data_IF_360512768752
#
_entry.id   IF_360512768752
#
_cell.length_a   1.000
_cell.length_b   1.000
_cell.length_c   1.000
_cell.angle_alpha   90.00
_cell.angle_beta   90.00
_cell.angle_gamma   90.00
#
_symmetry.space_group_name_H-M   'P 1'
#
loop_
_entity.id
_entity.type
_entity.pdbx_description
1 polymer ?
#
# COMPACT_ATOMS: atom_id res chain seq x y z
N UNK A 1 34.73 -52.03 -52.97
CA UNK A 1 34.37 -52.67 -51.77
C UNK A 1 34.85 -52.38 -50.46
N UNK A 2 33.65 -51.49 -50.14
CA UNK A 2 33.52 -51.21 -48.80
C UNK A 2 33.00 -51.75 -47.66
N UNK A 3 33.99 -52.05 -46.64
CA UNK A 3 33.71 -52.33 -45.35
C UNK A 3 32.30 -52.64 -45.05
N UNK A 4 32.32 -54.29 -44.07
CA UNK A 4 31.68 -54.48 -43.01
C UNK A 4 32.17 -54.98 -42.09
N UNK A 5 32.88 -54.31 -41.01
CA UNK A 5 32.65 -55.06 -40.13
C UNK A 5 33.04 -53.92 -38.80
N UNK A 6 32.78 -55.04 -37.42
CA UNK A 6 32.01 -54.02 -36.01
C UNK A 6 31.08 -53.84 -36.12
N UNK A 7 30.51 -54.24 -35.55
CA UNK A 7 29.21 -53.73 -34.95
C UNK A 7 29.36 -54.65 -33.77
N UNK A 8 29.83 -54.58 -32.59
CA UNK A 8 29.16 -54.85 -30.91
C UNK A 8 30.18 -53.74 -29.77
N UNK A 9 29.17 -53.60 -29.14
CA UNK A 9 29.88 -53.16 -27.67
C UNK A 9 29.78 -51.05 -28.15
N UNK A 10 28.93 -50.59 -27.45
CA UNK A 10 28.62 -49.85 -26.57
C UNK A 10 27.18 -49.61 -26.12
N UNK A 11 26.83 -50.46 -24.82
CA UNK A 11 25.54 -50.08 -23.98
C UNK A 11 25.69 -50.94 -22.68
N UNK A 12 25.47 -50.06 -22.34
CA UNK A 12 26.03 -50.17 -20.39
C UNK A 12 27.04 -49.22 -19.84
N UNK A 13 26.49 -47.99 -19.91
CA UNK A 13 27.22 -46.71 -18.74
C UNK A 13 26.37 -45.72 -19.21
N UNK A 14 25.38 -45.45 -19.29
CA UNK A 14 24.37 -44.51 -18.77
C UNK A 14 22.91 -43.86 -17.44
N UNK A 15 23.13 -44.85 -16.75
CA UNK A 15 22.07 -45.24 -15.44
C UNK A 15 22.55 -45.19 -14.19
N UNK A 16 23.80 -43.96 -13.76
CA UNK A 16 24.43 -43.54 -12.64
C UNK A 16 24.35 -42.07 -13.15
N UNK A 17 23.62 -41.30 -12.37
CA UNK A 17 24.18 -39.76 -11.75
C UNK A 17 23.37 -39.41 -12.48
N UNK A 18 22.34 -38.95 -11.67
CA UNK A 18 21.00 -37.56 -12.11
C UNK A 18 20.09 -37.55 -10.64
N UNK A 19 20.12 -38.07 -9.94
CA UNK A 19 19.37 -38.09 -8.89
C UNK A 19 20.45 -36.94 -7.73
N UNK A 20 21.11 -35.39 -8.10
CA UNK A 20 21.90 -34.88 -6.92
C UNK A 20 22.56 -33.80 -7.24
N UNK A 21 22.36 -32.64 -8.00
CA UNK A 21 22.47 -31.34 -8.33
C UNK A 21 21.10 -30.74 -7.83
N UNK A 22 20.16 -30.69 -7.44
CA UNK A 22 18.93 -29.85 -7.07
C UNK A 22 19.56 -29.81 -5.16
N UNK A 23 20.39 -28.39 -5.56
CA UNK A 23 21.42 -27.67 -4.77
C UNK A 23 19.93 -27.24 -3.70
N UNK A 24 19.95 -27.21 -2.36
CA UNK A 24 18.93 -26.54 -1.78
C UNK A 24 18.68 -24.71 -2.26
N UNK A 25 17.13 -24.94 -2.50
CA UNK A 25 16.89 -23.35 -3.35
C UNK A 25 17.41 -22.30 -2.36
N UNK A 26 17.69 -21.68 -2.95
CA UNK A 26 18.17 -20.45 -2.57
C UNK A 26 17.44 -19.10 -2.19
N UNK A 27 17.68 -18.58 -1.05
CA UNK A 27 16.32 -17.45 -0.81
C UNK A 27 16.58 -16.32 -2.06
N UNK A 28 17.80 -16.44 -2.65
CA UNK A 28 17.64 -15.57 -4.18
C UNK A 28 17.10 -16.04 -4.95
N UNK A 29 17.13 -17.61 -4.83
CA UNK A 29 16.43 -18.55 -6.36
C UNK A 29 14.82 -18.18 -5.66
N UNK A 30 14.35 -18.06 -4.22
CA UNK A 30 12.58 -18.71 -4.17
C UNK A 30 12.54 -16.63 -4.64
N UNK A 31 13.53 -15.54 -4.33
CA UNK A 31 12.65 -14.35 -4.63
C UNK A 31 12.66 -14.01 -6.18
N UNK A 32 13.58 -14.56 -7.04
CA UNK A 32 13.41 -14.07 -8.56
C UNK A 32 12.55 -15.33 -9.27
N UNK A 33 11.67 -16.44 -8.15
CA UNK A 33 10.85 -17.58 -8.76
C UNK A 33 9.26 -16.20 -8.57
N UNK A 34 9.53 -16.14 -7.32
CA UNK A 34 8.20 -15.18 -6.98
C UNK A 34 8.17 -13.66 -7.63
N UNK A 35 9.23 -13.16 -8.27
CA UNK A 35 9.10 -12.01 -8.93
C UNK A 35 8.49 -12.22 -10.31
N UNK A 36 9.48 -13.37 -11.28
CA UNK A 36 8.53 -13.99 -12.05
C UNK A 36 7.19 -14.68 -12.14
N UNK A 37 6.78 -14.73 -11.23
CA UNK A 37 5.43 -15.51 -10.85
C UNK A 37 4.68 -13.94 -10.65
N UNK A 38 4.50 -13.10 -9.84
CA UNK A 38 4.22 -11.52 -9.73
C UNK A 38 4.04 -10.98 -11.37
N UNK A 39 5.34 -11.03 -11.72
CA UNK A 39 5.37 -10.28 -13.36
C UNK A 39 4.05 -10.51 -13.92
N UNK A 40 3.36 -11.71 -13.96
CA UNK A 40 2.52 -12.81 -14.80
C UNK A 40 1.18 -12.53 -13.68
N UNK A 41 0.81 -11.93 -12.70
CA UNK A 41 -0.02 -12.08 -11.85
C UNK A 41 -0.96 -10.64 -12.42
N UNK A 42 -2.35 -11.01 -12.41
CA UNK A 42 -3.20 -10.02 -12.61
C UNK A 42 -4.35 -9.75 -11.38
N UNK A 43 -4.36 -10.77 -10.52
CA UNK A 43 -5.69 -10.70 -9.31
C UNK A 43 -4.52 -11.05 -8.01
N UNK A 44 -5.93 -10.79 -7.23
CA UNK A 44 -5.17 -11.72 -5.97
C UNK A 44 -5.33 -13.17 -5.65
N UNK A 45 -5.54 -13.63 -6.52
CA UNK A 45 -5.56 -15.40 -6.59
C UNK A 45 -4.25 -15.38 -6.70
N UNK A 46 -3.41 -15.27 -8.08
CA UNK A 46 -2.38 -15.38 -8.90
C UNK A 46 -1.56 -14.50 -7.72
N UNK A 47 -1.37 -13.49 -7.20
CA UNK A 47 -0.41 -12.83 -6.55
C UNK A 47 0.00 -13.40 -4.83
N UNK A 48 -1.25 -14.04 -4.35
CA UNK A 48 -1.06 -14.78 -3.32
C UNK A 48 -0.93 -16.26 -3.14
N UNK A 49 -0.71 -16.73 -4.73
CA UNK A 49 0.11 -17.62 -5.12
C UNK A 49 1.76 -17.46 -5.27
N UNK A 50 2.01 -16.47 -5.94
CA UNK A 50 3.35 -15.85 -5.93
C UNK A 50 4.22 -16.18 -4.79
N UNK A 51 2.91 -15.02 -3.88
CA UNK A 51 3.46 -14.93 -2.06
C UNK A 51 3.82 -16.11 -1.40
N UNK A 52 3.35 -17.33 -1.68
CA UNK A 52 3.55 -18.51 -1.22
C UNK A 52 4.92 -19.37 -1.38
N UNK A 53 6.00 -18.62 -2.27
CA UNK A 53 7.09 -18.91 -2.70
C UNK A 53 7.85 -18.26 -1.83
N UNK A 54 7.72 -17.38 -1.09
CA UNK A 54 8.40 -16.41 -0.12
C UNK A 54 8.05 -16.17 1.38
N UNK A 55 7.40 -17.51 1.55
CA UNK A 55 6.55 -17.35 2.54
C UNK A 55 8.12 -17.84 3.92
N UNK A 56 8.16 -17.29 5.08
CA UNK A 56 9.31 -16.93 6.23
C UNK A 56 10.77 -15.99 5.59
N UNK A 57 10.42 -15.61 4.12
CA UNK A 57 11.73 -14.76 3.89
C UNK A 57 11.71 -13.51 4.97
N UNK A 58 12.42 -12.89 5.26
CA UNK A 58 12.43 -11.79 6.20
C UNK A 58 13.29 -10.25 5.16
N UNK A 59 13.55 -11.16 4.32
CA UNK A 59 14.50 -10.02 3.71
C UNK A 59 13.91 -8.65 2.88
N UNK A 60 14.98 -7.69 3.08
CA UNK A 60 13.77 -6.01 1.88
C UNK A 60 13.62 -6.14 0.84
N UNK A 61 13.97 -7.49 0.01
CA UNK A 61 14.10 -8.10 -1.48
C UNK A 61 12.33 -9.01 -1.39
N UNK A 62 12.51 -10.12 -0.52
CA UNK A 62 10.92 -10.28 -0.14
C UNK A 62 9.86 -9.19 0.24
N UNK A 63 10.35 -7.89 1.29
CA UNK A 63 9.44 -7.55 1.31
C UNK A 63 8.71 -6.48 0.20
N UNK A 64 9.34 -6.66 -0.68
CA UNK A 64 9.54 -5.40 -1.71
C UNK A 64 8.26 -6.29 -2.59
N UNK A 65 8.50 -7.65 -2.80
CA UNK A 65 7.66 -8.60 -3.71
C UNK A 65 6.23 -8.32 -2.75
N UNK A 66 6.67 -8.54 -1.46
CA UNK A 66 4.86 -8.60 -0.47
C UNK A 66 4.18 -6.75 -1.23
N UNK A 67 4.63 -6.04 -0.74
CA UNK A 67 4.54 -4.61 -1.06
C UNK A 67 3.68 -4.75 -2.52
N UNK A 68 4.43 -4.84 -3.41
CA UNK A 68 4.21 -5.11 -4.76
C UNK A 68 2.48 -6.10 -4.98
N UNK A 69 2.93 -7.28 -4.44
CA UNK A 69 2.22 -7.84 -4.60
C UNK A 69 0.61 -7.78 -3.83
N UNK A 70 0.38 -7.00 -2.56
CA UNK A 70 -0.54 -6.13 -1.99
C UNK A 70 -1.39 -5.26 -3.13
N UNK A 71 -0.74 -4.64 -3.79
CA UNK A 71 -1.13 -3.43 -4.99
C UNK A 71 -1.80 -4.84 -5.73
N UNK A 72 -1.17 -5.53 -6.04
CA UNK A 72 -1.63 -6.40 -7.26
C UNK A 72 -2.93 -7.01 -6.92
N UNK A 73 -3.27 -7.59 -5.24
CA UNK A 73 -4.33 -8.13 -4.72
C UNK A 73 -5.35 -7.20 -4.41
N UNK A 74 -5.36 -5.60 -4.46
CA UNK A 74 -6.11 -4.72 -4.69
C UNK A 74 -6.72 -4.24 -5.87
N UNK A 75 -6.38 -4.72 -6.76
CA UNK A 75 -6.83 -4.34 -8.60
C UNK A 75 -5.80 -3.33 -8.81
N UNK A 76 -5.00 -2.43 -7.61
CA UNK A 76 -4.49 -1.19 -7.52
C UNK A 76 -2.80 -0.86 -8.89
N UNK A 77 -2.71 -2.34 -9.69
CA UNK A 77 -1.74 -2.99 -10.23
C UNK A 77 -1.76 -2.17 -12.14
N UNK A 78 -2.93 -1.92 -12.24
CA UNK A 78 -3.14 -1.22 -13.22
C UNK A 78 -2.46 -0.42 -13.50
N UNK A 79 -1.38 -0.08 -14.65
CA UNK A 79 -0.10 1.26 -14.84
C UNK A 79 -1.22 2.13 -15.34
N UNK A 80 -2.33 2.21 -15.62
CA UNK A 80 -3.72 2.77 -16.07
C UNK A 80 -4.28 3.66 -14.82
N UNK A 81 -4.27 2.68 -13.44
CA UNK A 81 -4.85 3.14 -12.75
C UNK A 81 -4.06 3.67 -11.87
N UNK A 82 -2.57 3.69 -11.74
CA UNK A 82 -1.28 5.02 -11.01
C UNK A 82 -1.27 6.35 -11.74
N UNK A 83 -0.93 5.82 -13.40
CA UNK A 83 -0.59 6.67 -14.35
C UNK A 83 -2.31 7.70 -14.31
N UNK A 84 -3.48 6.93 -14.52
CA UNK A 84 -4.49 7.80 -14.32
C UNK A 84 -4.39 8.81 -12.74
N UNK A 85 -4.33 8.32 -12.25
CA UNK A 85 -3.89 9.07 -10.76
C UNK A 85 -3.44 10.22 -10.68
N UNK A 86 -1.16 9.93 -11.18
CA UNK A 86 -0.85 10.66 -11.73
C UNK A 86 -1.12 11.57 -12.37
N UNK A 87 -1.79 11.55 -13.65
CA UNK A 87 -1.82 12.22 -14.78
C UNK A 87 -3.18 13.34 -14.06
N UNK A 88 -4.64 12.52 -13.52
CA UNK A 88 -5.11 13.34 -12.51
C UNK A 88 -4.55 14.53 -11.99
N UNK A 89 -3.86 14.12 -11.27
CA UNK A 89 -3.07 15.42 -10.12
C UNK A 89 -2.10 16.40 -11.39
N UNK A 90 -1.94 16.03 -12.34
CA UNK A 90 -0.87 16.81 -13.32
C UNK A 90 -1.84 17.85 -13.94
N UNK A 91 -3.31 17.22 -14.18
CA UNK A 91 -4.44 17.95 -14.81
C UNK A 91 -5.34 18.43 -14.05
N UNK A 92 -5.01 18.32 -12.70
CA UNK A 92 -6.24 19.30 -12.12
C UNK A 92 -6.82 18.17 -11.41
N UNK A 93 -7.01 16.96 -11.99
CA UNK A 93 -7.56 16.15 -10.96
C UNK A 93 -7.21 16.41 -9.32
N UNK A 94 -8.31 16.15 -8.45
CA UNK A 94 -8.35 16.52 -6.73
C UNK A 94 -7.20 15.47 -6.38
N UNK A 95 -6.82 15.48 -4.74
CA UNK A 95 -6.42 14.62 -4.29
C UNK A 95 -7.16 13.79 -4.07
N UNK A 96 -8.34 13.74 -3.98
CA UNK A 96 -9.47 12.82 -3.74
C UNK A 96 -9.14 11.76 -4.71
N UNK A 97 -9.02 11.76 -6.16
CA UNK A 97 -8.69 10.96 -7.38
C UNK A 97 -7.58 9.99 -7.38
N UNK A 98 -6.43 10.47 -6.85
CA UNK A 98 -5.64 10.01 -6.09
C UNK A 98 -5.91 8.96 -5.00
N UNK A 99 -6.38 9.58 -3.81
CA UNK A 99 -7.07 8.27 -2.77
C UNK A 99 -8.29 7.33 -3.39
N UNK A 100 -8.99 7.73 -3.57
CA UNK A 100 -9.96 6.67 -4.71
C UNK A 100 -8.85 5.25 -5.38
N UNK A 101 -8.01 6.05 -6.62
CA UNK A 101 -7.37 4.74 -6.93
C UNK A 101 -6.50 4.17 -6.26
N UNK A 102 -6.08 4.55 -5.06
CA UNK A 102 -5.05 3.75 -3.84
C UNK A 102 -5.55 3.20 -2.57
N UNK A 103 -7.09 3.70 -2.62
CA UNK A 103 -7.63 2.90 -1.51
C UNK A 103 -7.97 1.21 -1.94
N UNK A 104 -8.00 0.74 -0.42
CA UNK A 104 -7.95 -0.79 -1.18
C UNK A 104 -9.46 -1.34 -0.30
N UNK A 105 -10.24 -2.34 -0.95
CA UNK A 105 -11.38 -2.80 -0.26
C UNK A 105 -11.02 -3.21 1.40
N UNK A 106 -9.78 -3.64 1.22
CA UNK A 106 -9.64 -4.56 2.61
C UNK A 106 -8.64 -3.47 3.12
N UNK A 107 -9.02 -3.21 4.57
CA UNK A 107 -8.33 -2.58 5.43
C UNK A 107 -6.75 -3.63 5.95
N UNK A 108 -7.14 -4.91 5.87
CA UNK A 108 -6.06 -5.94 6.87
C UNK A 108 -5.19 -5.70 5.63
N UNK A 109 -5.54 -5.73 4.14
CA UNK A 109 -4.83 -5.90 3.29
C UNK A 109 -3.92 -4.64 3.04
N UNK A 110 -4.67 -3.55 3.11
CA UNK A 110 -3.79 -2.01 3.09
C UNK A 110 -2.97 -2.02 4.72
N UNK A 111 -3.18 -2.30 5.68
CA UNK A 111 -2.04 -2.48 6.55
C UNK A 111 -1.23 -3.48 6.10
N UNK A 112 -1.53 -4.65 6.20
CA UNK A 112 0.02 -5.64 5.71
C UNK A 112 0.91 -5.09 4.44
N UNK A 113 0.15 -4.41 3.18
CA UNK A 113 1.17 -4.01 2.62
C UNK A 113 1.43 -2.96 2.76
N UNK A 114 1.09 -1.46 3.38
CA UNK A 114 1.52 -0.40 4.17
C UNK A 114 2.98 -1.17 4.79
N UNK A 115 3.03 -2.20 5.63
CA UNK A 115 3.95 -2.57 6.39
C UNK A 115 5.30 -3.62 5.77
N UNK A 116 4.53 -3.94 5.13
CA UNK A 116 5.79 -4.33 3.97
C UNK A 116 6.51 -3.92 3.26
N UNK A 117 6.19 -2.43 2.36
CA UNK A 117 6.33 -2.01 1.76
C UNK A 117 7.58 -0.66 2.39
N UNK A 118 7.09 -0.48 3.78
CA UNK A 118 8.08 0.24 5.12
C UNK A 118 9.00 -0.65 5.36
N UNK A 119 8.96 -2.18 5.57
CA UNK A 119 10.22 -3.14 6.03
C UNK A 119 11.22 -3.59 4.76
N UNK A 120 10.72 -2.94 3.54
CA UNK A 120 11.17 -3.43 2.05
C UNK A 120 12.87 -2.05 2.01
N UNK A 121 12.54 -1.40 2.79
CA UNK A 121 13.43 -0.19 3.40
C UNK A 121 13.77 0.87 1.88
N UNK A 122 12.48 0.76 1.22
CA UNK A 122 12.45 1.64 -0.10
C UNK A 122 11.86 2.56 0.36
N UNK A 123 12.31 3.87 0.14
CA UNK A 123 11.35 5.12 0.60
C UNK A 123 10.05 5.56 -0.16
N UNK A 124 10.37 5.36 -1.72
CA UNK A 124 9.30 5.51 -2.20
C UNK A 124 8.11 4.64 -1.89
N UNK A 125 8.59 3.34 -1.81
CA UNK A 125 7.34 2.15 -1.31
C UNK A 125 6.71 2.35 -0.28
N UNK A 126 7.42 2.39 0.45
CA UNK A 126 7.08 2.91 2.40
C UNK A 126 6.48 4.05 2.14
N UNK A 127 6.43 5.16 1.05
CA UNK A 127 5.59 6.51 0.96
C UNK A 127 4.03 5.87 0.40
N UNK A 128 4.17 5.37 -1.48
CA UNK A 128 3.08 4.81 -1.70
C UNK A 128 2.05 3.94 -0.77
N UNK A 129 2.97 3.21 0.09
CA UNK A 129 1.87 2.07 1.13
C UNK A 129 1.58 2.82 1.99
N UNK A 130 2.62 4.23 2.56
CA UNK A 130 1.54 4.75 3.43
C UNK A 130 0.11 5.61 2.81
N UNK A 131 0.43 6.26 1.87
CA UNK A 131 -0.70 6.70 1.11
C UNK A 131 -1.97 6.06 1.21
N UNK A 132 -1.67 4.71 0.34
CA UNK A 132 -2.82 3.68 -0.03
C UNK A 132 -3.56 3.27 1.66
N UNK A 133 -2.82 2.94 2.31
CA UNK A 133 -3.17 2.79 4.04
C UNK A 133 -4.00 3.93 4.50
N UNK A 134 -3.57 5.17 3.98
CA UNK A 134 -4.04 6.49 4.57
C UNK A 134 -5.56 6.81 3.95
N UNK A 135 -5.33 6.60 2.32
CA UNK A 135 -6.64 6.45 1.33
C UNK A 135 -7.44 5.44 1.72
N UNK A 136 -7.61 4.13 2.04
CA UNK A 136 -7.98 3.32 2.46
C UNK A 136 -9.05 3.30 3.72
N UNK A 137 -8.13 4.07 4.96
CA UNK A 137 -9.01 4.62 6.29
C UNK A 137 -9.84 5.65 6.00
N UNK A 138 -9.29 6.65 4.86
CA UNK A 138 -10.26 7.61 4.58
C UNK A 138 -11.51 7.35 3.61
N UNK A 139 -11.41 6.03 3.22
CA UNK A 139 -12.32 5.85 2.27
C UNK A 139 -13.53 4.82 3.43
N UNK A 140 -13.11 3.94 4.28
CA UNK A 140 -13.55 3.18 5.48
C UNK A 140 -15.00 4.66 6.44
N UNK A 141 -13.68 5.51 6.88
CA UNK A 141 -14.00 6.93 7.40
C UNK A 141 -15.37 7.16 6.41
N UNK A 142 -15.29 7.38 5.64
CA UNK A 142 -16.10 7.97 4.22
C UNK A 142 -17.43 7.33 4.45
N UNK A 143 -17.42 6.01 4.59
CA UNK A 143 -18.60 4.69 4.42
C UNK A 143 -19.02 4.94 6.03
N UNK A 144 -18.23 4.91 6.92
CA UNK A 144 -18.99 5.14 8.68
C UNK A 144 -19.56 6.32 8.88
N UNK A 145 -19.21 7.26 8.11
CA UNK A 145 -19.98 8.73 8.08
C UNK A 145 -21.17 9.06 7.55
N UNK A 146 -21.68 7.69 6.65
CA UNK A 146 -22.72 7.57 5.90
C UNK A 146 -22.87 8.62 4.87
N UNK A 147 -21.95 9.04 4.58
CA UNK A 147 -22.18 9.70 3.19
C UNK A 147 -22.59 9.86 2.42
N UNK A 148 -23.40 9.14 2.10
CA UNK A 148 -24.59 8.28 1.25
C UNK A 148 -24.83 9.16 -0.15
N UNK A 149 -23.67 9.83 -1.02
CA UNK A 149 -23.19 10.04 -2.07
C UNK A 149 -22.45 9.44 -2.66
N UNK A 150 -21.03 8.89 -1.95
CA UNK A 150 -20.22 8.01 -2.45
C UNK A 150 -20.24 6.82 -2.97
N UNK A 151 -20.50 6.52 -3.78
CA UNK A 151 -20.16 4.77 -4.22
C UNK A 151 -18.83 4.63 -3.70
N UNK A 152 -19.45 3.17 -2.58
CA UNK A 152 -18.77 2.76 -1.87
C UNK A 152 -16.99 2.16 -1.91
N UNK A 153 -17.01 2.76 -3.12
CA UNK A 153 -15.18 2.69 -3.44
C UNK A 153 -14.69 3.89 -4.22
N UNK A 154 -15.05 4.78 -4.41
CA UNK A 154 -14.66 6.04 -5.05
C UNK A 154 -14.80 7.54 -4.27
N UNK A 155 -13.70 8.06 -3.65
CA UNK A 155 -14.16 9.40 -3.01
C UNK A 155 -14.59 10.25 -3.76
N UNK A 156 -14.22 10.55 -4.48
CA UNK A 156 -14.46 10.95 -6.22
C UNK A 156 -15.89 11.77 -6.51
N UNK A 157 -16.92 10.39 -5.98
CA UNK A 157 -17.86 10.74 -6.56
C UNK A 157 -18.68 10.71 -5.66
N UNK A 158 -17.91 11.52 -4.47
CA UNK A 158 -18.50 11.79 -2.97
C UNK A 158 -18.67 13.33 -3.15
N UNK A 159 -20.02 13.72 -3.26
CA UNK A 159 -20.42 15.48 -3.37
C UNK A 159 -19.89 16.04 -1.34
N UNK A 160 -19.08 17.07 -2.56
CA UNK A 160 -18.42 17.54 -1.37
C UNK A 160 -19.18 18.52 -0.38
N UNK A 161 -20.43 18.92 -0.36
CA UNK A 161 -21.32 19.11 0.50
C UNK A 161 -22.26 18.03 1.90
N UNK A 162 -21.40 16.92 1.05
CA UNK A 162 -21.79 15.65 2.03
C UNK A 162 -20.35 15.53 3.29
N UNK A 163 -19.44 15.69 2.58
CA UNK A 163 -18.21 15.44 3.54
C UNK A 163 -18.11 17.07 4.12
N UNK A 164 -18.36 17.82 3.44
CA UNK A 164 -18.68 19.37 4.97
C UNK A 164 -19.86 18.67 6.03
N UNK A 165 -20.56 18.54 5.62
CA UNK A 165 -21.57 18.10 6.84
C UNK A 165 -21.46 16.88 7.62
N UNK A 166 -20.80 15.82 7.40
CA UNK A 166 -19.85 14.85 7.56
C UNK A 166 -19.31 15.69 8.68
N UNK A 167 -17.80 16.08 8.05
CA UNK A 167 -17.45 16.75 9.09
C UNK A 167 -17.77 17.72 10.14
N UNK A 168 -18.94 18.41 9.89
CA UNK A 168 -19.37 19.07 11.06
C UNK A 168 -19.84 18.49 12.04
N UNK A 169 -20.88 17.41 11.28
CA UNK A 169 -21.16 16.22 12.26
C UNK A 169 -20.00 15.53 13.30
N UNK A 170 -19.02 15.15 12.79
CA UNK A 170 -18.12 14.54 13.42
C UNK A 170 -17.51 15.48 14.35
N UNK A 171 -17.38 16.94 14.38
CA UNK A 171 -17.20 17.99 14.92
C UNK A 171 -18.11 18.41 16.15
N UNK A 172 -19.74 18.16 15.62
CA UNK A 172 -20.47 18.43 16.61
C UNK A 172 -20.68 17.15 17.53
N UNK A 173 -20.49 16.31 17.38
CA UNK A 173 -20.87 14.75 18.19
C UNK A 173 -19.15 13.77 18.03
N UNK A 174 -18.42 14.08 18.81
CA UNK A 174 -16.98 13.93 18.97
C UNK A 174 -16.99 12.33 19.31
N UNK A 175 -17.85 12.00 20.19
CA UNK A 175 -18.20 10.98 21.00
C UNK A 175 -18.48 9.59 20.04
N UNK A 176 -19.65 10.17 19.12
CA UNK A 176 -19.87 8.99 18.13
C UNK A 176 -19.56 8.09 17.89
N UNK A 177 -19.69 6.63 17.60
CA UNK A 177 -18.89 5.86 17.22
C UNK A 177 -18.23 5.80 15.84
N UNK A 178 -18.58 6.52 15.10
CA UNK A 178 -18.66 6.78 13.86
C UNK A 178 -17.32 8.01 13.85
N UNK A 179 -17.44 8.73 14.48
CA UNK A 179 -16.81 10.06 14.81
C UNK A 179 -15.26 9.46 14.89
N UNK A 180 -15.77 8.84 16.56
CA UNK A 180 -14.21 8.10 16.57
C UNK A 180 -13.44 7.52 15.82
N UNK A 181 -14.31 6.64 15.16
CA UNK A 181 -13.57 5.80 13.89
C UNK A 181 -12.87 6.77 12.74
N UNK A 182 -13.41 7.62 12.36
CA UNK A 182 -13.18 9.16 11.87
C UNK A 182 -11.66 9.75 11.94
N UNK A 183 -11.96 9.78 13.22
CA UNK A 183 -10.87 11.09 14.04
C UNK A 183 -9.50 10.44 13.86
N UNK A 184 -10.17 8.47 14.23
CA UNK A 184 -8.47 7.99 14.46
C UNK A 184 -8.03 7.46 13.03
N UNK A 185 -8.66 7.16 12.05
CA UNK A 185 -8.45 6.86 10.88
C UNK A 185 -7.39 7.86 9.96
N UNK A 186 -8.08 9.26 10.14
CA UNK A 186 -7.60 10.52 9.77
C UNK A 186 -6.17 10.59 10.43
N UNK A 187 -5.58 10.80 12.19
CA UNK A 187 -4.90 10.47 12.98
C UNK A 187 -3.72 9.56 12.67
N UNK A 188 -4.32 7.89 12.51
CA UNK A 188 -3.12 7.07 11.72
C UNK A 188 -2.58 7.42 10.65
N UNK A 189 -3.64 7.73 9.55
CA UNK A 189 -2.69 8.61 8.38
C UNK A 189 -1.74 9.33 8.42
N UNK A 190 -2.29 10.61 8.78
CA UNK A 190 -1.19 11.72 8.91
C UNK A 190 -0.16 11.08 9.54
N UNK A 191 0.05 10.17 10.97
CA UNK A 191 1.07 9.53 11.81
C UNK A 191 1.54 8.83 10.94
N UNK A 192 1.29 8.04 10.09
CA UNK A 192 1.74 7.08 8.97
C UNK A 192 2.70 7.81 7.90
N UNK A 193 2.07 8.76 7.18
CA UNK A 193 2.55 9.88 6.18
C UNK A 193 3.57 10.39 6.96
N UNK A 194 3.55 11.04 8.51
CA UNK A 194 4.45 11.89 9.21
C UNK A 194 5.97 10.97 9.20
N UNK A 195 5.56 9.76 9.95
CA UNK A 195 6.73 8.73 10.62
C UNK A 195 7.76 8.27 8.99
N UNK A 196 7.18 8.24 8.19
CA UNK A 196 7.41 7.51 6.93
C UNK A 196 8.37 8.61 6.35
N UNK A 197 7.65 9.83 6.44
CA UNK A 197 8.57 10.90 5.24
C UNK A 197 8.70 12.03 5.94
N UNK A 198 8.48 11.98 7.33
CA UNK A 198 9.08 13.05 8.23
C UNK A 198 9.61 12.89 9.20
N UNK A 199 9.20 12.32 10.00
CA UNK A 199 10.03 11.37 10.88
C UNK A 199 11.38 10.87 10.95
N UNK A 200 12.42 11.15 11.99
CA UNK A 200 13.82 10.48 11.70
C UNK A 200 14.60 11.62 11.07
N UNK A 201 15.71 10.54 10.57
CA UNK A 201 16.73 11.25 9.27
C UNK A 201 16.25 11.36 8.18
N UNK A 202 15.28 10.90 7.58
CA UNK A 202 14.62 10.80 6.32
C UNK A 202 14.07 11.77 5.93
N UNK A 203 14.52 12.54 6.00
CA UNK A 203 13.60 13.70 5.13
C UNK A 203 13.20 13.80 3.79
N UNK A 204 12.40 12.91 3.53
CA UNK A 204 12.07 12.51 1.99
C UNK A 204 11.00 13.13 0.79
N UNK A 205 10.69 14.88 1.86
CA UNK A 205 9.68 15.60 1.40
C UNK A 205 9.52 16.75 1.93
N UNK A 206 10.54 17.89 1.76
CA UNK A 206 10.47 19.18 2.57
C UNK A 206 9.38 19.65 2.67
N UNK A 207 8.87 19.50 1.52
CA UNK A 207 7.10 20.51 1.11
C UNK A 207 5.71 19.86 1.90
N UNK A 208 6.04 18.32 1.69
CA UNK A 208 5.25 17.73 2.87
C UNK A 208 4.67 17.64 4.00
N UNK A 209 6.28 17.59 4.65
CA UNK A 209 6.51 17.64 6.02
C UNK A 209 6.66 19.03 6.20
N UNK A 210 6.73 20.21 5.63
CA UNK A 210 6.48 21.98 5.70
C UNK A 210 4.95 21.75 6.02
N UNK A 211 4.30 21.61 5.25
CA UNK A 211 2.49 21.68 5.76
C UNK A 211 2.04 20.58 6.81
N UNK A 212 2.78 19.42 7.01
CA UNK A 212 1.82 18.29 8.12
C UNK A 212 2.59 19.19 9.53
N UNK A 213 3.61 19.74 9.81
CA UNK A 213 4.15 20.60 10.48
C UNK A 213 4.01 22.02 10.90
N UNK A 214 3.36 22.51 9.86
CA UNK A 214 2.60 23.36 9.84
C UNK A 214 0.97 23.63 10.56
N UNK A 215 0.72 22.58 9.92
CA UNK A 215 -0.98 21.78 10.52
C UNK A 215 -0.87 21.69 11.97
N UNK A 216 0.15 20.74 12.59
CA UNK A 216 0.49 20.19 13.79
C UNK A 216 0.89 21.41 14.87
N UNK A 217 1.72 22.78 14.09
CA UNK A 217 1.84 23.76 15.14
C UNK A 217 0.86 24.38 15.79
N UNK A 218 0.22 24.53 14.31
CA UNK A 218 -1.28 25.50 14.48
C UNK A 218 -2.39 25.20 15.18
N UNK A 219 -2.53 23.64 15.00
CA UNK A 219 -3.44 22.55 16.31
C UNK A 219 -2.47 22.71 17.88
N UNK A 220 -0.90 23.15 17.85
CA UNK A 220 -0.65 22.56 19.23
C UNK A 220 -0.12 21.49 19.80
N UNK A 221 0.01 20.50 18.55
CA UNK A 221 0.09 19.48 18.80
C UNK A 221 1.76 19.23 17.96
N UNK A 222 2.02 17.83 18.44
CA UNK A 222 3.29 17.37 17.93
C UNK A 222 2.89 15.86 17.57
N UNK A 223 2.98 15.58 16.55
CA UNK A 223 2.61 14.47 15.44
C UNK A 223 3.57 13.14 16.30
N UNK A 224 4.44 13.49 16.62
CA UNK A 224 5.64 12.19 17.30
C UNK A 224 5.33 11.87 18.53
N UNK A 225 4.35 12.44 19.19
CA UNK A 225 3.98 12.13 20.60
C UNK A 225 2.83 12.12 21.16
N UNK A 226 1.86 12.96 20.20
CA UNK A 226 0.40 13.01 20.17
C UNK A 226 -0.35 11.80 20.58
N UNK A 227 -1.18 11.58 20.75
CA UNK A 227 -2.53 10.11 20.48
C UNK A 227 -2.97 10.59 19.40
N UNK A 228 -3.17 9.60 18.57
CA UNK A 228 -3.92 9.10 17.10
C UNK A 228 -5.02 10.07 17.09
N UNK A 229 -5.79 10.12 18.02
CA UNK A 229 -7.15 10.56 18.25
C UNK A 229 -6.94 12.15 18.36
N UNK A 230 -5.77 12.47 19.12
CA UNK A 230 -5.67 14.00 19.43
C UNK A 230 -5.01 14.47 18.22
N UNK A 231 -4.29 14.12 17.44
CA UNK A 231 -3.90 13.80 15.74
C UNK A 231 -5.32 14.49 15.09
N UNK A 232 -5.87 13.34 14.87
CA UNK A 232 -7.22 13.28 14.07
C UNK A 232 -8.21 14.64 14.15
N UNK A 233 -8.59 15.10 16.08
CA UNK A 233 -9.09 15.76 16.22
C UNK A 233 -8.44 17.33 15.43
N UNK A 234 -7.31 17.88 15.83
CA UNK A 234 -6.63 18.81 15.89
C UNK A 234 -6.42 18.90 14.10
N UNK A 235 -6.89 18.22 13.17
CA UNK A 235 -6.70 18.27 12.20
C UNK A 235 -8.02 18.46 11.58
N UNK A 236 -8.90 17.38 11.66
CA UNK A 236 -10.46 17.94 11.56
C UNK A 236 -10.45 19.22 11.75
N UNK A 237 -10.30 19.97 13.14
CA UNK A 237 -10.54 21.45 13.20
C UNK A 237 -10.05 22.34 12.35
N UNK A 238 -9.49 21.99 11.59
CA UNK A 238 -8.39 22.47 10.63
C UNK A 238 -9.74 22.93 9.04
N UNK A 239 -10.03 21.53 9.29
CA UNK A 239 -10.73 21.28 8.01
C UNK A 239 -12.28 21.86 8.43
N UNK A 240 -12.71 22.61 9.69
CA UNK A 240 -13.59 23.14 9.55
C UNK A 240 -13.96 24.58 8.79
N UNK A 241 -14.55 24.62 7.52
CA UNK A 241 -14.63 25.68 7.36
C UNK A 241 -15.75 27.23 8.64
N UNK A 242 -14.71 27.35 9.22
CA UNK A 242 -15.44 28.19 10.17
C UNK A 242 -16.40 29.52 8.82
N UNK A 243 -18.00 29.93 9.75
CA UNK A 243 -18.53 30.26 8.43
C UNK A 243 -17.87 31.62 7.36
#
# INVERSE_FOLDING_TARGET
MFSKKIATMILGLSAAILTGCEGEQTEKDMIAEAQFCLDEARDAASANACMSKINGITSPNAYTLRCAAGFISSGITSAANLSSALTAISEGGGPTDMLTALSFDDVVLANNTANYCNQSGQKGLALIGAMAKSATALSNAANSLNLGSCDGSDISSCDPAAIENAISDILANPNSSAAIEAVEAIGSSIQTVYSVTCGGTNNANSDICGDINQAAATAGIDISTADISAIGQALLAQWNPTP
#
